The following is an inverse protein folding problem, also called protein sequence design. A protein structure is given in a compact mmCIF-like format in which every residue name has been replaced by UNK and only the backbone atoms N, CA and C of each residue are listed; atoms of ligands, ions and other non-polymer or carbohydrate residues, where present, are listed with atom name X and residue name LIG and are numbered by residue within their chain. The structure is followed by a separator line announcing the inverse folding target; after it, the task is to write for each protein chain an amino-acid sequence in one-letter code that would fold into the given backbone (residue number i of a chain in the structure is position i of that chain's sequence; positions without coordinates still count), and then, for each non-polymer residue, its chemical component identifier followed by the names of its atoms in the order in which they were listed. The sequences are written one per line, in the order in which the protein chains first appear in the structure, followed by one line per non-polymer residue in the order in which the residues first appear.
data_IF_734415986384
#
_entry.id   IF_734415986384
#
_cell.length_a   1.000
_cell.length_b   1.000
_cell.length_c   1.000
_cell.angle_alpha   90.00
_cell.angle_beta   90.00
_cell.angle_gamma   90.00
#
_symmetry.space_group_name_H-M   'P 1'
#
loop_
_entity.id
_entity.type
_entity.pdbx_description
1 polymer ?
#
# COMPACT_ATOMS: atom_id res chain seq x y z
N UNK A 1 -23.90 -17.47 -4.46
CA UNK A 1 -22.51 -16.94 -4.94
C UNK A 1 -21.98 -16.45 -4.00
N UNK A 2 -20.48 -17.05 -4.19
CA UNK A 2 -19.88 -16.65 -2.72
C UNK A 2 -18.92 -15.76 -3.12
N UNK A 3 -19.06 -14.91 -1.97
CA UNK A 3 -18.53 -13.28 -1.98
C UNK A 3 -17.04 -13.44 -0.76
N UNK A 4 -16.38 -15.03 -0.75
CA UNK A 4 -15.61 -15.28 0.33
C UNK A 4 -14.93 -16.45 -0.58
N UNK A 5 -13.44 -16.02 -0.20
CA UNK A 5 -12.69 -16.97 -0.86
C UNK A 5 -11.42 -17.36 -0.19
N UNK A 6 -10.56 -18.38 -0.10
CA UNK A 6 -9.77 -19.05 0.49
C UNK A 6 -8.13 -18.22 0.47
N UNK A 7 -7.63 -17.24 1.85
CA UNK A 7 -6.39 -16.80 1.66
C UNK A 7 -5.33 -17.41 1.09
N UNK A 8 -4.92 -18.58 1.14
CA UNK A 8 -3.94 -19.21 0.60
C UNK A 8 -4.03 -19.12 -1.07
N UNK A 9 -5.00 -18.94 -1.72
CA UNK A 9 -5.21 -19.22 -3.61
C UNK A 9 -4.74 -17.62 -3.43
N UNK A 10 -5.36 -16.95 -2.91
CA UNK A 10 -4.93 -15.46 -2.97
C UNK A 10 -3.59 -15.50 -3.34
N UNK A 11 -3.07 -15.39 -2.06
CA UNK A 11 -1.44 -15.48 -2.05
C UNK A 11 -1.10 -16.05 -3.24
N UNK A 12 -0.87 -16.90 -3.53
CA UNK A 12 -0.71 -17.63 -4.91
C UNK A 12 -0.76 -17.08 -6.19
N UNK A 13 -2.12 -16.46 -6.10
CA UNK A 13 -2.92 -15.42 -7.54
C UNK A 13 -1.86 -14.70 -7.65
N UNK A 14 -1.71 -13.75 -6.27
CA UNK A 14 -0.97 -12.50 -6.21
C UNK A 14 0.25 -12.37 -7.00
N UNK A 15 1.24 -13.47 -6.47
CA UNK A 15 2.65 -13.59 -6.67
C UNK A 15 3.24 -13.83 -8.33
N UNK A 16 1.74 -14.21 -8.89
CA UNK A 16 2.11 -14.37 -10.59
C UNK A 16 2.16 -13.52 -10.89
N UNK A 17 3.46 -13.23 -12.08
CA UNK A 17 3.76 -11.63 -12.31
C UNK A 17 3.23 -11.58 -13.99
N UNK A 18 3.18 -13.04 -14.59
CA UNK A 18 2.40 -12.76 -16.47
C UNK A 18 0.93 -12.46 -16.81
N UNK A 19 0.47 -12.70 -15.77
CA UNK A 19 -1.49 -12.34 -16.00
C UNK A 19 -1.59 -11.63 -15.73
N UNK A 20 -1.72 -10.08 -16.53
CA UNK A 20 -2.99 -8.98 -16.06
C UNK A 20 -4.12 -9.00 -15.33
N UNK A 21 -4.53 -10.05 -15.83
CA UNK A 21 -6.11 -10.03 -15.79
C UNK A 21 -6.86 -11.43 -14.88
N UNK A 22 -5.60 -12.39 -14.46
CA UNK A 22 -5.68 -12.95 -13.69
C UNK A 22 -6.50 -13.24 -12.12
N UNK A 23 -6.01 -12.35 -11.60
CA UNK A 23 -6.99 -11.82 -10.14
C UNK A 23 -8.38 -11.35 -10.66
N UNK A 24 -8.75 -10.34 -11.82
CA UNK A 24 -10.06 -10.37 -11.82
C UNK A 24 -11.04 -11.33 -12.60
N UNK A 25 -10.48 -12.73 -13.53
CA UNK A 25 -10.79 -13.81 -14.00
C UNK A 25 -11.11 -15.24 -12.41
N UNK A 26 -10.34 -14.96 -11.47
CA UNK A 26 -9.95 -15.92 -10.06
C UNK A 26 -11.32 -15.02 -9.37
N UNK A 27 -11.52 -13.92 -9.11
CA UNK A 27 -12.85 -13.72 -8.60
C UNK A 27 -13.90 -13.68 -8.92
N UNK A 28 -14.18 -13.34 -10.55
CA UNK A 28 -15.32 -13.61 -10.92
C UNK A 28 -16.01 -14.96 -11.06
N UNK A 29 -14.74 -16.07 -11.26
CA UNK A 29 -14.88 -17.87 -11.30
C UNK A 29 -15.58 -18.00 -9.71
N UNK A 30 -14.54 -17.17 -8.81
CA UNK A 30 -15.50 -17.38 -7.59
C UNK A 30 -16.96 -16.53 -7.18
N UNK A 31 -16.86 -15.84 -7.91
CA UNK A 31 -18.18 -15.38 -7.47
C UNK A 31 -19.52 -15.68 -8.04
N UNK A 32 -19.01 -16.35 -9.43
CA UNK A 32 -20.02 -17.41 -10.15
C UNK A 32 -20.29 -18.48 -9.18
N UNK A 33 -19.43 -19.41 -8.18
CA UNK A 33 -19.11 -20.55 -7.89
C UNK A 33 -20.64 -21.14 -6.52
N UNK A 34 -20.78 -21.71 -7.01
CA UNK A 34 -22.16 -22.23 -6.00
C UNK A 34 -21.50 -23.03 -5.30
N UNK A 35 -22.27 -22.87 -3.98
CA UNK A 35 -21.94 -23.92 -2.94
C UNK A 35 -22.39 -25.05 -2.95
N UNK A 36 -21.95 -26.22 -3.42
CA UNK A 36 -22.73 -27.53 -3.24
C UNK A 36 -22.16 -28.75 -1.86
N UNK A 37 -23.04 -28.57 -0.96
CA UNK A 37 -22.69 -30.06 -0.06
C UNK A 37 -22.74 -31.40 -0.53
N UNK A 38 -21.88 -32.24 -0.32
CA UNK A 38 -21.92 -33.37 -0.72
C UNK A 38 -22.63 -34.46 0.39
N UNK A 39 -23.44 -35.18 0.18
CA UNK A 39 -24.06 -35.60 1.71
C UNK A 39 -23.17 -36.88 2.21
N UNK A 40 -22.51 -37.52 1.08
CA UNK A 40 -21.23 -38.39 1.84
C UNK A 40 -20.13 -38.08 2.70
N UNK A 41 -19.76 -37.32 2.19
CA UNK A 41 -18.53 -36.60 2.55
C UNK A 41 -19.18 -35.82 3.69
N UNK A 42 -20.03 -35.34 3.50
CA UNK A 42 -19.97 -33.87 4.45
C UNK A 42 -19.42 -32.58 3.92
N UNK A 43 -18.33 -32.92 2.44
CA UNK A 43 -17.77 -31.49 2.06
C UNK A 43 -17.95 -30.48 1.29
N UNK A 44 -18.11 -29.04 1.02
CA UNK A 44 -18.44 -27.98 0.26
C UNK A 44 -17.48 -28.23 -0.72
N UNK A 45 -18.42 -28.28 -2.22
CA UNK A 45 -17.59 -27.77 -3.07
C UNK A 45 -18.01 -26.74 -3.89
N UNK A 46 -17.10 -25.85 -4.59
CA UNK A 46 -18.06 -24.30 -5.27
C UNK A 46 -17.40 -24.78 -6.87
N UNK A 47 -18.70 -24.96 -7.52
CA UNK A 47 -18.75 -25.39 -8.49
C UNK A 47 -19.52 -24.07 -10.05
N UNK A 48 -19.19 -24.31 -10.65
CA UNK A 48 -19.29 -23.34 -12.28
C UNK A 48 -19.95 -24.45 -12.87
N UNK A 49 -21.32 -24.49 -13.37
CA UNK A 49 -22.03 -25.38 -14.20
C UNK A 49 -21.69 -24.78 -15.59
N UNK A 50 -21.30 -25.30 -16.38
CA UNK A 50 -21.14 -25.01 -18.39
C UNK A 50 -21.58 -26.38 -18.60
N UNK A 51 -22.04 -26.10 -19.92
CA UNK A 51 -22.39 -27.28 -20.61
C UNK A 51 -21.42 -28.03 -21.40
N UNK A 52 -19.68 -27.85 -21.10
CA UNK A 52 -18.95 -28.71 -21.35
C UNK A 52 -17.40 -28.07 -20.72
N UNK A 53 -16.42 -28.94 -20.97
CA UNK A 53 -15.54 -28.38 -20.47
C UNK A 53 -14.41 -27.57 -21.30
N UNK A 54 -14.77 -27.22 -22.11
CA UNK A 54 -14.42 -25.79 -23.17
C UNK A 54 -14.19 -24.57 -22.70
N UNK A 55 -13.07 -24.13 -22.39
CA UNK A 55 -12.68 -22.84 -21.48
C UNK A 55 -13.48 -22.15 -22.15
N UNK A 56 -13.70 -22.02 -23.91
CA UNK A 56 -14.87 -21.21 -24.60
C UNK A 56 -16.23 -20.65 -23.57
N UNK A 57 -16.57 -21.98 -23.26
CA UNK A 57 -17.90 -21.96 -22.57
C UNK A 57 -17.72 -21.71 -20.98
N UNK A 58 -17.09 -21.77 -20.20
CA UNK A 58 -16.30 -20.70 -19.05
C UNK A 58 -16.53 -19.34 -19.17
N UNK A 59 -15.68 -18.52 -20.54
CA UNK A 59 -15.33 -17.51 -20.76
C UNK A 59 -16.85 -17.04 -20.72
N UNK A 60 -17.84 -17.64 -21.50
CA UNK A 60 -19.27 -17.15 -21.78
C UNK A 60 -19.99 -16.63 -20.66
N UNK A 61 -19.75 -18.03 -19.25
CA UNK A 61 -20.20 -17.35 -18.42
C UNK A 61 -19.31 -16.49 -17.47
N UNK A 62 -18.37 -16.48 -17.88
CA UNK A 62 -17.91 -15.07 -16.94
C UNK A 62 -18.08 -13.81 -17.67
N UNK A 63 -18.48 -13.73 -18.93
CA UNK A 63 -19.04 -12.31 -19.87
C UNK A 63 -20.36 -12.17 -19.49
N UNK A 64 -20.65 -12.91 -18.61
CA UNK A 64 -22.10 -12.82 -18.44
C UNK A 64 -22.38 -12.11 -17.61
N UNK A 65 -21.80 -12.81 -16.50
CA UNK A 65 -21.52 -12.08 -15.12
C UNK A 65 -21.03 -10.21 -15.07
N UNK A 66 -19.50 -10.49 -16.02
CA UNK A 66 -18.69 -9.43 -15.74
C UNK A 66 -18.44 -9.26 -17.76
N UNK A 67 -20.01 -7.99 -17.92
CA UNK A 67 -19.15 -7.81 -19.53
C UNK A 67 -18.20 -6.89 -19.89
N UNK A 68 -17.68 -6.13 -18.91
CA UNK A 68 -16.10 -5.47 -19.05
C UNK A 68 -15.19 -6.71 -19.71
N UNK A 69 -15.46 -7.43 -19.59
CA UNK A 69 -14.13 -8.88 -20.01
C UNK A 69 -14.46 -8.78 -21.35
N UNK A 70 -13.41 -7.75 -22.16
CA UNK A 70 -13.40 -7.65 -23.74
C UNK A 70 -13.07 -8.78 -24.56
N UNK A 71 -11.71 -9.40 -24.25
CA UNK A 71 -10.81 -10.08 -24.88
C UNK A 71 -10.96 -11.59 -24.46
N UNK A 72 -11.93 -12.86 -25.33
CA UNK A 72 -11.63 -13.79 -24.87
C UNK A 72 -10.34 -14.91 -24.92
N UNK A 73 -9.28 -13.93 -25.33
CA UNK A 73 -8.20 -14.98 -25.65
C UNK A 73 -7.48 -14.56 -24.22
N UNK A 74 -7.65 -13.39 -23.67
CA UNK A 74 -7.26 -13.00 -22.88
C UNK A 74 -7.38 -13.50 -21.37
N UNK A 75 -8.85 -13.75 -21.35
CA UNK A 75 -9.20 -15.03 -20.32
C UNK A 75 -9.19 -16.27 -20.46
N UNK A 76 -9.03 -16.53 -21.53
CA UNK A 76 -8.79 -18.28 -21.47
C UNK A 76 -7.92 -18.69 -21.88
N UNK A 77 -6.70 -17.77 -21.56
CA UNK A 77 -5.16 -17.79 -20.93
C UNK A 77 -5.07 -17.91 -19.26
N UNK A 78 -5.86 -16.96 -18.82
CA UNK A 78 -5.93 -17.10 -17.32
C UNK A 78 -6.79 -18.21 -16.81
N UNK A 79 -7.83 -18.53 -17.74
CA UNK A 79 -8.22 -19.81 -16.99
C UNK A 79 -7.06 -20.85 -17.27
N UNK A 80 -6.49 -20.75 -17.96
CA UNK A 80 -5.33 -22.30 -18.41
C UNK A 80 -4.75 -22.05 -17.27
N UNK A 81 -4.07 -20.88 -17.03
CA UNK A 81 -3.01 -20.58 -16.08
C UNK A 81 -3.60 -21.24 -14.74
N UNK A 82 -5.02 -20.66 -14.19
CA UNK A 82 -5.73 -21.17 -13.20
C UNK A 82 -5.49 -22.38 -12.49
N UNK A 83 -5.83 -23.43 -14.24
CA UNK A 83 -5.82 -24.74 -14.32
C UNK A 83 -4.37 -25.61 -14.06
N UNK A 84 -3.29 -24.84 -14.52
CA UNK A 84 -2.04 -25.19 -14.14
C UNK A 84 -1.81 -25.26 -13.10
N UNK A 85 -2.15 -23.80 -11.96
CA UNK A 85 -2.01 -24.03 -10.31
C UNK A 85 -3.06 -24.84 -9.72
N UNK A 86 -3.08 -26.02 -10.29
CA UNK A 86 -4.76 -26.78 -9.76
C UNK A 86 -5.63 -25.96 -9.34
N UNK A 87 -6.15 -24.78 -9.37
CA UNK A 87 -7.34 -24.19 -8.62
C UNK A 87 -8.69 -24.41 -9.38
N UNK A 88 -7.87 -24.66 -10.13
CA UNK A 88 -9.55 -24.87 -11.04
C UNK A 88 -9.41 -26.29 -11.72
N UNK A 89 -10.42 -27.02 -11.66
CA UNK A 89 -10.63 -28.32 -12.43
C UNK A 89 -12.06 -28.78 -12.98
N UNK A 90 -12.16 -29.33 -14.06
CA UNK A 90 -13.49 -29.69 -14.34
C UNK A 90 -13.88 -31.32 -14.07
N UNK A 91 -14.78 -31.71 -13.81
CA UNK A 91 -15.32 -33.34 -13.48
C UNK A 91 -16.24 -33.33 -14.05
N UNK A 92 -16.55 -34.20 -15.12
CA UNK A 92 -17.71 -34.79 -16.07
C UNK A 92 -19.07 -35.13 -14.98
N UNK A 93 -18.32 -35.80 -13.79
CA UNK A 93 -19.51 -36.39 -13.14
C UNK A 93 -20.59 -35.62 -12.46
N UNK A 94 -20.50 -34.05 -12.04
CA UNK A 94 -20.84 -33.01 -11.69
C UNK A 94 -21.17 -32.08 -12.56
N UNK A 95 -20.35 -32.18 -14.49
CA UNK A 95 -20.96 -31.07 -15.59
C UNK A 95 -20.81 -29.40 -14.82
N UNK A 96 -19.76 -29.83 -14.31
CA UNK A 96 -18.71 -27.93 -14.15
C UNK A 96 -17.24 -27.91 -13.83
N UNK A 97 -16.77 -27.02 -13.65
CA UNK A 97 -15.53 -26.54 -13.10
C UNK A 97 -16.01 -26.21 -11.68
N UNK A 98 -14.75 -26.70 -10.85
CA UNK A 98 -14.76 -27.05 -9.41
C UNK A 98 -13.41 -25.74 -9.15
N UNK A 99 -13.80 -24.85 -8.12
CA UNK A 99 -12.42 -24.51 -7.26
C UNK A 99 -11.78 -24.74 -6.80
N UNK A 100 -10.73 -25.59 -6.79
CA UNK A 100 -10.16 -26.89 -5.54
C UNK A 100 -10.04 -25.89 -4.58
N UNK A 101 -9.77 -25.89 -3.15
CA UNK A 101 -9.52 -25.53 -2.05
C UNK A 101 -9.89 -24.60 -1.60
N UNK A 102 -11.32 -24.54 -2.19
CA UNK A 102 -11.98 -23.37 -1.71
C UNK A 102 -13.01 -23.41 -0.49
N UNK A 103 -13.01 -25.02 -0.11
CA UNK A 103 -13.90 -25.61 1.24
C UNK A 103 -12.97 -24.97 2.27
N UNK A 104 -11.11 -25.77 1.74
CA UNK A 104 -10.40 -25.04 3.02
C UNK A 104 -10.76 -23.58 3.82
N UNK A 105 -10.81 -22.72 3.39
CA UNK A 105 -11.32 -21.16 3.71
C UNK A 105 -12.34 -21.28 4.92
N UNK A 106 -12.80 -22.80 5.38
CA UNK A 106 -13.72 -22.81 6.89
C UNK A 106 -12.65 -23.49 7.55
N UNK A 107 -11.11 -23.46 7.37
CA UNK A 107 -10.37 -24.22 8.58
C UNK A 107 -9.09 -23.42 8.35
N UNK A 108 -8.88 -22.65 7.52
CA UNK A 108 -7.76 -21.55 7.11
C UNK A 108 -8.00 -20.32 7.41
N UNK A 109 -9.39 -19.63 7.31
CA UNK A 109 -9.65 -18.68 6.76
C UNK A 109 -10.45 -17.84 5.45
N UNK A 110 -10.75 -16.71 5.71
CA UNK A 110 -11.14 -16.47 4.46
C UNK A 110 -11.54 -14.98 4.17
N UNK A 111 -10.55 -14.83 3.42
CA UNK A 111 -10.67 -13.48 2.39
C UNK A 111 -12.50 -12.78 1.96
N UNK A 112 -12.67 -11.75 2.64
CA UNK A 112 -14.36 -11.05 1.88
C UNK A 112 -13.96 -10.25 0.60
N UNK A 113 -14.50 -10.80 -0.69
CA UNK A 113 -14.38 -9.80 -1.59
C UNK A 113 -14.95 -8.72 -1.89
N UNK A 114 -14.34 -7.59 -1.97
CA UNK A 114 -15.49 -6.46 -1.82
C UNK A 114 -16.29 -6.41 -3.38
N UNK A 115 -17.11 -5.43 -3.18
CA UNK A 115 -18.26 -5.15 -4.55
C UNK A 115 -17.58 -4.48 -5.72
N UNK A 116 -16.00 -3.67 -5.37
CA UNK A 116 -15.40 -2.69 -6.26
C UNK A 116 -14.10 -4.00 -7.04
N UNK A 117 -14.35 -5.11 -6.16
CA UNK A 117 -13.54 -6.05 -7.59
C UNK A 117 -13.64 -6.70 -8.77
N UNK A 118 -15.29 -6.38 -8.57
CA UNK A 118 -16.44 -6.84 -9.66
C UNK A 118 -16.59 -4.71 -10.68
N UNK A 119 -16.27 -4.43 -10.61
CA UNK A 119 -16.55 -3.34 -11.28
C UNK A 119 -15.54 -3.27 -12.58
N UNK A 120 -15.84 -2.04 -13.40
CA UNK A 120 -15.03 -1.99 -14.93
C UNK A 120 -13.69 -1.28 -14.06
N UNK A 121 -13.95 -0.23 -13.04
CA UNK A 121 -12.88 0.61 -12.63
C UNK A 121 -11.22 -0.39 -11.97
N UNK A 122 -11.91 -1.32 -11.24
CA UNK A 122 -11.08 -2.55 -10.86
C UNK A 122 -10.34 -3.20 -11.76
N UNK A 123 -10.99 -3.83 -12.78
CA UNK A 123 -10.72 -4.39 -14.31
C UNK A 123 -9.52 -3.32 -14.89
N UNK A 124 -9.97 -2.25 -14.87
CA UNK A 124 -8.83 -0.78 -15.42
C UNK A 124 -7.61 -0.86 -14.81
N UNK A 125 -7.02 -1.02 -13.33
CA UNK A 125 -6.16 -1.36 -13.02
C UNK A 125 -5.13 -1.40 -13.24
N UNK A 126 -3.55 -1.35 -13.53
CA UNK A 126 -2.53 -2.08 -13.33
C UNK A 126 -2.44 -3.18 -12.64
N UNK A 127 -1.71 -3.92 -12.99
CA UNK A 127 -1.68 -5.34 -12.04
C UNK A 127 -0.86 -5.14 -10.96
N UNK A 128 -0.43 -4.29 -10.69
CA UNK A 128 0.77 -3.69 -9.45
C UNK A 128 -0.32 -3.51 -8.31
N UNK A 129 -1.32 -2.50 -8.80
CA UNK A 129 -2.24 -1.51 -8.13
C UNK A 129 -2.92 -2.96 -7.80
N UNK A 130 -3.62 -3.76 -8.39
CA UNK A 130 -4.53 -4.81 -8.15
C UNK A 130 -3.84 -5.91 -7.03
N UNK A 131 -3.01 -6.12 -7.18
CA UNK A 131 -2.31 -6.59 -6.29
C UNK A 131 -1.91 -6.21 -5.06
N UNK A 132 -1.94 -5.07 -4.80
CA UNK A 132 -1.37 -4.06 -3.67
C UNK A 132 -3.07 -3.85 -3.24
N UNK A 133 -3.97 -3.75 -3.37
CA UNK A 133 -5.11 -3.55 -3.32
C UNK A 133 -5.91 -5.28 -2.56
N UNK A 134 -5.61 -6.16 -3.48
CA UNK A 134 -5.64 -7.42 -2.66
C UNK A 134 -4.93 -7.80 -1.76
N UNK A 135 -3.85 -7.56 -1.32
CA UNK A 135 -2.97 -7.53 -0.26
C UNK A 135 -3.44 -6.77 0.43
N UNK A 136 -3.52 -5.63 0.76
CA UNK A 136 -4.52 -5.06 1.40
C UNK A 136 -5.92 -5.33 2.45
N UNK A 137 -6.57 -5.79 1.37
CA UNK A 137 -8.59 -6.39 1.86
C UNK A 137 -7.68 -7.74 2.66
N UNK A 138 -6.74 -8.24 2.22
CA UNK A 138 -6.45 -9.67 2.68
C UNK A 138 -5.82 -8.91 4.28
N UNK A 139 -4.72 -8.45 4.25
CA UNK A 139 -4.13 -8.24 5.67
C UNK A 139 -5.65 -7.65 6.71
N UNK A 140 -6.57 -6.91 5.73
CA UNK A 140 -7.83 -6.44 6.64
C UNK A 140 -8.32 -7.85 7.22
N UNK A 141 -8.83 -8.32 6.46
CA UNK A 141 -9.64 -9.51 7.02
C UNK A 141 -9.01 -10.73 7.45
N UNK A 142 -7.48 -10.80 7.75
CA UNK A 142 -7.02 -11.47 8.59
C UNK A 142 -7.62 -11.13 10.41
N UNK A 143 -7.42 -12.27 11.07
CA UNK A 143 -7.84 -12.28 12.67
C UNK A 143 -7.05 -11.12 13.44
N UNK A 144 -5.67 -10.78 12.67
CA UNK A 144 -4.96 -9.77 13.73
C UNK A 144 -5.49 -8.22 13.38
N UNK A 145 -6.12 -7.77 11.97
CA UNK A 145 -6.46 -6.49 11.90
C UNK A 145 -7.82 -6.29 12.18
N UNK A 146 -8.93 -6.87 12.28
CA UNK A 146 -9.91 -6.63 13.09
C UNK A 146 -10.50 -5.63 14.07
N UNK A 147 -9.25 -5.92 14.98
CA UNK A 147 -8.93 -5.02 15.69
C UNK A 147 -8.07 -3.74 16.04
N UNK A 148 -7.48 -3.90 14.85
CA UNK A 148 -6.17 -2.74 14.86
C UNK A 148 -6.61 -1.58 14.47
N UNK A 149 -6.96 -0.41 15.14
CA UNK A 149 -6.76 0.83 14.58
C UNK A 149 -5.95 1.61 13.36
N UNK A 150 -4.86 0.70 12.99
CA UNK A 150 -3.66 0.41 12.22
C UNK A 150 -3.41 -0.39 10.76
N UNK A 151 -3.89 -0.08 10.14
CA UNK A 151 -2.65 -1.02 9.02
C UNK A 151 -1.41 -1.11 9.17
N UNK A 152 -0.15 -2.22 9.71
CA UNK A 152 1.07 -1.60 9.47
C UNK A 152 1.54 -2.35 8.12
N UNK A 153 2.34 -1.50 7.45
CA UNK A 153 2.42 -1.28 5.99
C UNK A 153 4.42 -1.78 6.80
N UNK A 154 4.94 -2.96 7.03
CA UNK A 154 6.44 -3.14 7.06
C UNK A 154 7.17 -3.38 5.69
N UNK A 155 7.82 -1.85 5.81
CA UNK A 155 8.61 -1.95 3.93
C UNK A 155 9.86 -1.74 4.30
N UNK A 156 9.94 -2.28 6.06
CA UNK A 156 11.67 -2.47 6.36
C UNK A 156 12.26 -3.80 6.00
N UNK A 157 11.55 -4.84 6.02
CA UNK A 157 11.50 -6.23 5.56
C UNK A 157 11.90 -6.77 4.07
N UNK A 158 13.29 -7.01 4.12
CA UNK A 158 13.66 -7.09 2.45
C UNK A 158 12.81 -7.76 1.67
N UNK A 159 12.15 -8.85 2.41
CA UNK A 159 11.36 -10.09 1.53
C UNK A 159 9.71 -9.54 2.19
N UNK A 160 9.50 -8.31 2.35
CA UNK A 160 7.41 -7.69 2.41
C UNK A 160 7.42 -8.20 1.02
N UNK A 161 5.85 -8.39 1.39
CA UNK A 161 5.04 -8.82 0.29
C UNK A 161 4.56 -7.62 -0.45
N UNK A 162 4.87 -6.11 0.32
CA UNK A 162 5.03 -4.97 -0.58
C UNK A 162 5.94 -4.77 -1.68
N UNK A 163 7.06 -5.11 -1.49
CA UNK A 163 8.41 -5.41 -2.12
C UNK A 163 8.12 -6.14 -3.30
N UNK A 164 7.59 -7.37 -2.92
CA UNK A 164 7.40 -8.36 -4.02
C UNK A 164 6.33 -7.51 -4.82
N UNK A 165 4.94 -7.17 -4.59
CA UNK A 165 4.50 -6.73 -5.33
C UNK A 165 4.55 -5.58 -6.23
N UNK A 166 5.41 -4.59 -5.83
CA UNK A 166 5.93 -3.54 -6.88
C UNK A 166 7.10 -3.52 -7.60
N UNK A 167 7.87 -4.58 -6.94
CA UNK A 167 8.98 -4.85 -7.55
C UNK A 167 10.11 -4.31 -7.73
N UNK A 168 10.02 -3.45 -5.85
CA UNK A 168 10.94 -2.16 -6.21
C UNK A 168 11.63 -2.45 -4.67
N UNK A 169 12.72 -2.26 -4.47
CA UNK A 169 13.73 -2.02 -3.10
C UNK A 169 13.79 -0.47 -2.32
N UNK A 170 12.46 0.82 -3.32
CA UNK A 170 13.06 1.67 -3.00
C UNK A 170 11.51 2.27 -1.88
N UNK A 171 11.86 2.35 -0.67
CA UNK A 171 11.12 1.97 0.31
C UNK A 171 10.23 3.55 0.42
N UNK A 172 10.54 4.28 -0.41
CA UNK A 172 9.92 5.81 -0.33
C UNK A 172 9.02 5.73 -1.53
N UNK A 173 8.90 5.28 -2.80
CA UNK A 173 8.41 4.54 -3.97
C UNK A 173 7.53 4.07 -3.96
N UNK A 174 7.58 3.08 -2.49
CA UNK A 174 6.34 2.13 -2.13
C UNK A 174 5.40 2.90 -1.36
N UNK A 175 6.19 3.09 -0.30
CA UNK A 175 5.26 4.52 0.33
C UNK A 175 4.38 5.56 -0.35
N UNK A 176 4.97 6.34 -1.29
CA UNK A 176 3.82 6.90 -2.43
C UNK A 176 3.12 6.13 -3.00
N UNK A 177 3.33 4.96 -3.63
CA UNK A 177 2.13 4.19 -4.12
C UNK A 177 1.15 3.71 -3.48
N UNK A 178 1.27 2.92 -2.61
CA UNK A 178 0.53 2.10 -1.32
C UNK A 178 -0.03 3.16 -0.82
N UNK A 179 0.19 4.78 -0.84
CA UNK A 179 -0.63 5.84 -0.44
C UNK A 179 -1.48 6.38 -1.09
N UNK A 180 -1.00 6.54 -2.40
CA UNK A 180 -1.99 7.05 -3.43
C UNK A 180 -3.01 6.00 -3.80
N UNK A 181 -3.08 4.99 -3.47
CA UNK A 181 -3.91 3.40 -4.13
C UNK A 181 -4.64 3.40 -2.54
N UNK A 182 -4.00 3.47 -1.24
CA UNK A 182 -5.13 4.14 -0.02
C UNK A 182 -5.83 5.31 -0.04
N UNK A 183 -5.42 6.17 -0.49
CA UNK A 183 -6.08 7.88 -0.84
C UNK A 183 -7.14 7.53 -1.70
N UNK A 184 -7.03 7.04 -2.96
CA UNK A 184 -7.53 6.52 -4.04
C UNK A 184 -9.25 5.84 -3.81
N UNK A 185 -8.91 4.77 -3.07
CA UNK A 185 -9.69 3.52 -3.12
C UNK A 185 -10.19 3.73 -1.44
N UNK A 186 -9.40 3.56 -0.80
CA UNK A 186 -9.90 3.39 0.95
C UNK A 186 -10.78 4.61 1.59
N UNK A 187 -10.65 5.43 0.72
CA UNK A 187 -11.39 6.77 1.08
C UNK A 187 -12.41 6.86 0.70
N UNK A 188 -12.50 6.68 -0.67
CA UNK A 188 -14.16 6.49 -1.47
C UNK A 188 -14.70 5.20 -1.07
N UNK A 189 -14.22 3.70 -0.72
CA UNK A 189 -14.78 2.60 0.45
C UNK A 189 -15.26 3.42 1.70
N UNK A 190 -14.49 4.03 1.96
CA UNK A 190 -14.97 4.47 3.37
C UNK A 190 -16.04 5.53 3.38
N UNK A 191 -16.78 6.17 2.73
CA UNK A 191 -17.82 6.98 2.23
C UNK A 191 -18.83 5.88 1.90
N UNK A 192 -18.68 5.17 1.03
CA UNK A 192 -19.48 3.98 0.53
C UNK A 192 -20.04 2.97 1.54
N UNK A 193 -19.13 2.67 2.40
CA UNK A 193 -19.27 1.53 3.16
C UNK A 193 -19.88 2.32 4.38
N UNK A 194 -19.73 3.25 4.75
CA UNK A 194 -20.15 3.95 6.06
C UNK A 194 -21.64 4.53 5.26
N UNK A 195 -22.14 4.49 4.05
CA UNK A 195 -23.39 5.04 3.83
C UNK A 195 -24.28 3.46 3.72
N UNK A 196 -23.44 2.65 3.68
CA UNK A 196 -24.22 0.95 3.64
C UNK A 196 -24.39 0.43 4.67
N UNK A 197 -23.19 0.93 6.24
CA UNK A 197 -23.12 0.17 7.78
C UNK A 197 -24.70 1.04 7.60
N UNK A 198 -24.97 2.14 7.55
CA UNK A 198 -25.40 3.36 8.34
C UNK A 198 -27.08 3.21 7.95
N UNK A 199 -27.28 2.20 6.52
CA UNK A 199 -28.56 2.24 6.27
C UNK A 199 -28.75 1.00 6.95
N UNK A 200 -27.88 0.22 7.13
CA UNK A 200 -28.64 -1.29 8.34
C UNK A 200 -28.60 -0.60 9.48
N UNK A 201 -28.62 0.44 10.17
CA UNK A 201 -28.85 0.65 11.19
C UNK A 201 -29.34 1.37 11.68
N UNK A 202 -30.36 2.30 10.72
CA UNK A 202 -31.56 2.64 10.76
C UNK A 202 -32.43 2.79 11.67
N UNK A 203 -31.97 1.95 12.75
CA UNK A 203 -33.02 1.94 14.01
C UNK A 203 -32.85 2.06 15.43
N UNK A 204 -31.11 2.15 15.43
CA UNK A 204 -30.40 1.43 16.25
C UNK A 204 -29.83 3.03 16.41
N UNK A 205 -30.33 4.15 16.79
CA UNK A 205 -29.66 5.66 17.39
C UNK A 205 -29.26 4.94 18.67
N UNK A 206 -28.11 4.35 18.93
CA UNK A 206 -27.60 4.43 20.38
C UNK A 206 -26.02 5.61 20.23
N UNK A 207 -25.77 5.93 20.81
CA UNK A 207 -24.26 6.54 21.32
C UNK A 207 -23.13 5.95 20.84
N UNK A 208 -23.16 4.56 20.31
CA UNK A 208 -22.33 3.76 19.42
C UNK A 208 -21.87 4.32 18.31
N UNK A 209 -22.95 5.44 17.51
CA UNK A 209 -22.11 5.82 16.19
C UNK A 209 -21.39 7.21 16.91
N UNK A 210 -20.90 8.06 17.82
CA UNK A 210 -20.30 8.92 18.33
C UNK A 210 -19.09 8.97 18.22
N UNK A 211 -18.87 7.84 18.63
CA UNK A 211 -17.66 6.81 19.41
C UNK A 211 -16.83 6.41 18.17
N UNK A 212 -17.14 5.69 17.12
CA UNK A 212 -16.40 5.06 15.59
C UNK A 212 -15.98 5.76 14.78
N UNK A 213 -16.18 7.38 14.65
CA UNK A 213 -15.42 8.52 13.88
C UNK A 213 -14.27 8.06 13.88
N UNK A 214 -13.47 7.41 13.72
CA UNK A 214 -11.99 6.92 13.56
C UNK A 214 -11.64 6.13 11.93
N UNK A 215 -11.47 6.78 11.48
CA UNK A 215 -10.49 6.57 10.02
C UNK A 215 -9.69 5.54 10.14
N UNK A 216 -9.75 4.37 9.03
CA UNK A 216 -8.97 3.63 8.70
C UNK A 216 -7.34 3.98 8.67
N UNK A 217 -6.35 4.08 9.74
CA UNK A 217 -5.04 4.46 9.30
C UNK A 217 -4.09 3.98 9.08
N UNK A 218 -3.37 3.77 8.07
CA UNK A 218 -2.14 3.30 8.00
C UNK A 218 -0.67 3.75 8.19
N UNK A 219 -0.37 2.76 9.31
CA UNK A 219 1.33 3.28 9.74
C UNK A 219 2.21 2.82 9.03
N UNK A 220 3.15 3.02 8.36
CA UNK A 220 4.41 2.95 7.65
C UNK A 220 5.57 2.99 8.44
N UNK A 221 6.15 1.34 8.61
CA UNK A 221 7.36 1.27 9.70
C UNK A 221 8.51 1.22 8.75
N UNK A 222 9.75 2.37 8.56
CA UNK A 222 10.46 2.52 8.46
C UNK A 222 11.86 2.61 8.83
N UNK A 223 13.04 1.98 8.31
CA UNK A 223 14.56 2.29 9.24
C UNK A 223 14.85 3.38 8.40
N UNK A 224 15.46 3.93 9.60
CA UNK A 224 16.24 5.37 9.15
C UNK A 224 17.44 4.91 8.38
N UNK A 225 18.05 4.94 7.38
CA UNK A 225 19.07 4.52 6.34
C UNK A 225 20.04 4.21 7.79
N UNK A 226 20.55 2.85 6.95
CA UNK A 226 21.78 2.67 9.03
C UNK A 226 23.02 3.91 9.07
N UNK A 227 23.16 4.68 7.64
CA UNK A 227 24.14 6.09 7.58
C UNK A 227 23.24 6.87 8.80
N UNK A 228 21.96 7.07 8.27
CA UNK A 228 21.17 7.73 9.44
C UNK A 228 21.05 7.84 10.91
N UNK A 229 20.77 6.50 11.19
CA UNK A 229 21.24 6.03 13.26
C UNK A 229 22.82 5.98 13.43
N UNK A 230 23.84 5.65 12.81
CA UNK A 230 25.36 6.02 12.86
C UNK A 230 25.48 7.74 12.92
N UNK A 231 24.55 8.76 12.65
CA UNK A 231 24.65 9.59 12.53
C UNK A 231 23.77 10.73 13.20
N UNK A 232 22.54 10.26 13.27
CA UNK A 232 21.92 10.74 14.54
C UNK A 232 21.55 9.71 15.80
N UNK A 233 22.36 9.89 16.61
CA UNK A 233 22.25 9.72 17.91
C UNK A 233 23.73 9.96 18.95
N UNK A 234 24.27 10.75 18.30
CA UNK A 234 25.63 11.36 19.33
C UNK A 234 25.06 12.62 19.53
N UNK A 235 24.86 13.05 21.23
CA UNK A 235 24.53 13.89 21.71
C UNK A 235 24.04 15.50 21.42
N UNK A 236 23.44 16.57 21.88
CA UNK A 236 22.99 17.91 21.73
C UNK A 236 24.37 18.30 20.70
N UNK A 237 23.95 19.20 19.94
CA UNK A 237 24.75 20.28 19.38
C UNK A 237 24.95 21.62 19.59
N UNK A 238 25.28 21.29 21.13
CA UNK A 238 25.10 22.83 21.95
C UNK A 238 26.86 23.08 21.75
N UNK A 239 27.71 21.38 21.93
CA UNK A 239 29.07 21.75 22.39
C UNK A 239 30.19 21.37 20.86
N UNK A 240 28.96 21.24 19.83
CA UNK A 240 29.96 20.91 18.34
C UNK A 240 29.86 22.13 17.44
N UNK A 241 29.70 23.33 17.52
CA UNK A 241 29.91 24.48 16.59
C UNK A 241 31.59 24.86 16.58
N UNK A 242 32.19 24.33 17.33
CA UNK A 242 33.62 25.23 17.58
C UNK A 242 34.89 24.02 16.81
N UNK A 243 34.26 22.34 17.02
CA UNK A 243 35.03 20.94 16.87
C UNK A 243 34.52 21.40 15.28
N UNK A 244 33.29 21.66 14.98
CA UNK A 244 32.35 21.11 13.48
C UNK A 244 33.29 22.64 12.37
N UNK A 245 34.02 23.63 13.04
CA UNK A 245 34.38 24.66 12.05
C UNK A 245 35.50 24.21 11.61
N UNK A 246 36.65 23.22 11.96
CA UNK A 246 37.54 22.93 11.41
C UNK A 246 37.59 21.91 10.29
N UNK A 247 36.30 21.13 10.17
CA UNK A 247 36.07 19.76 9.62
C UNK A 247 35.30 20.26 8.19
N UNK A 248 35.07 21.44 7.99
CA UNK A 248 34.25 21.83 6.84
C UNK A 248 34.20 23.42 6.47
N UNK A 249 35.04 24.05 6.59
CA UNK A 249 35.04 25.21 7.06
C UNK A 249 34.49 26.08 5.75
N UNK A 250 34.23 25.85 4.57
CA UNK A 250 33.90 26.30 3.50
C UNK A 250 32.59 26.37 3.61
N UNK A 251 31.65 24.62 3.96
CA UNK A 251 30.18 25.15 4.39
C UNK A 251 29.77 25.96 5.31
N UNK A 252 30.66 26.35 6.41
CA UNK A 252 30.52 26.67 7.59
C UNK A 252 30.53 28.46 7.18
N UNK A 253 31.38 29.08 6.56
CA UNK A 253 31.52 30.08 5.68
C UNK A 253 30.61 30.59 5.30
N UNK A 254 30.45 29.38 3.80
CA UNK A 254 29.15 29.69 3.42
C UNK A 254 27.48 30.08 3.86
N UNK A 255 27.49 29.19 5.06
CA UNK A 255 26.07 29.42 5.89
C UNK A 255 26.30 30.90 6.77
N UNK A 256 27.46 31.34 7.14
CA UNK A 256 27.30 32.38 8.13
C UNK A 256 26.86 33.80 7.07
N UNK A 257 27.83 33.84 6.00
CA UNK A 257 27.57 35.02 5.26
C UNK A 257 26.24 34.88 4.48
N UNK A 258 25.24 33.74 4.15
CA UNK A 258 24.16 33.89 4.02
C UNK A 258 23.72 34.45 4.86
N UNK A 259 23.95 33.95 6.19
CA UNK A 259 22.79 34.71 7.89
C UNK A 259 23.32 36.07 7.71
N UNK A 260 24.19 36.32 7.54
CA UNK A 260 25.16 37.56 7.61
C UNK A 260 24.07 38.55 6.69
N UNK A 261 23.72 38.37 5.63
CA UNK A 261 22.86 39.16 4.52
C UNK A 261 21.31 38.77 4.85
N UNK A 262 21.25 38.67 5.44
CA UNK A 262 19.71 38.24 5.97
C UNK A 262 19.19 39.17 6.50
N UNK A 263 17.79 40.08 6.48
CA UNK A 263 17.13 40.73 7.28
C UNK A 263 17.21 40.63 8.31
N UNK A 264 17.35 41.77 9.12
CA UNK A 264 17.52 41.60 11.37
C UNK A 264 16.04 40.02 11.81
N UNK A 265 15.04 40.46 10.98
CA UNK A 265 13.80 39.31 11.97
C UNK A 265 14.29 38.42 11.65
N UNK A 266 14.54 37.72 10.15
CA UNK A 266 14.98 36.39 10.09
C UNK A 266 16.56 35.96 9.95
N UNK A 267 17.31 36.86 10.20
CA UNK A 267 18.03 36.90 11.19
C UNK A 267 17.98 36.22 12.45
N UNK A 268 17.11 36.65 13.10
CA UNK A 268 16.74 36.03 14.56
C UNK A 268 16.04 35.12 14.89
N UNK A 269 15.22 34.81 13.39
CA UNK A 269 14.46 33.39 13.38
C UNK A 269 15.75 32.33 13.19
N UNK A 270 16.94 32.64 12.38
CA UNK A 270 17.67 31.93 11.92
C UNK A 270 19.18 31.90 13.65
N UNK A 271 18.04 30.84 14.25
CA UNK A 271 18.60 30.19 15.29
C UNK A 271 20.01 29.70 15.19
N UNK A 272 20.98 29.62 16.07
CA UNK A 272 22.04 28.17 16.40
C UNK A 272 22.00 26.87 16.25
N UNK A 273 20.77 26.69 16.77
CA UNK A 273 19.86 25.02 16.46
C UNK A 273 19.54 25.21 15.28
N UNK A 274 19.21 26.21 13.71
CA UNK A 274 18.75 25.75 12.54
C UNK A 274 20.32 25.47 11.96
N UNK A 275 21.18 26.75 12.09
CA UNK A 275 22.62 26.50 11.53
C UNK A 275 23.39 25.26 12.06
N UNK A 276 23.48 24.55 12.94
CA UNK A 276 23.47 23.07 13.75
C UNK A 276 23.28 22.58 12.45
N UNK A 277 21.92 22.50 12.71
CA UNK A 277 20.89 21.35 11.21
C UNK A 277 21.30 21.25 10.06
N UNK A 278 21.76 22.62 9.66
CA UNK A 278 22.16 22.46 8.91
C UNK A 278 23.42 22.09 8.03
N UNK A 279 24.28 22.36 9.06
CA UNK A 279 25.87 21.81 8.86
C UNK A 279 25.68 20.62 9.43
N UNK A 280 25.15 20.17 9.92
CA UNK A 280 25.02 18.07 10.05
C UNK A 280 24.07 17.81 9.29
N UNK A 281 23.29 17.68 8.33
CA UNK A 281 22.80 17.46 6.93
C UNK A 281 23.56 17.64 5.79
N UNK A 282 24.08 18.75 6.00
CA UNK A 282 24.34 19.38 4.52
C UNK A 282 26.00 18.94 4.35
N UNK A 283 27.04 18.64 5.05
CA UNK A 283 27.91 18.49 4.97
C UNK A 283 28.54 17.52 4.66
N UNK A 284 27.75 16.04 4.28
CA UNK A 284 28.10 15.11 3.29
C UNK A 284 27.68 15.15 1.72
N UNK A 285 26.89 16.76 1.45
CA UNK A 285 26.28 16.65 0.03
C UNK A 285 27.59 17.89 -0.61
N UNK A 286 27.18 17.45 -2.11
CA UNK A 286 28.22 18.80 -3.22
C UNK A 286 27.66 19.77 -2.51
N UNK A 287 28.51 20.91 -2.59
CA UNK A 287 28.35 22.46 -2.59
C UNK A 287 27.50 22.67 -3.29
N UNK A 288 26.92 22.58 -4.14
CA UNK A 288 25.71 23.00 -5.27
C UNK A 288 24.59 22.71 -4.56
N UNK A 289 24.56 21.79 -3.80
CA UNK A 289 23.63 21.09 -3.10
C UNK A 289 23.63 21.66 -1.39
N UNK A 290 24.23 22.19 -1.16
CA UNK A 290 23.83 22.53 0.19
C UNK A 290 23.66 24.18 0.05
N UNK A 291 24.34 24.60 -1.19
CA UNK A 291 23.48 26.15 -0.94
C UNK A 291 22.43 26.04 -1.57
N UNK A 292 21.81 24.61 -2.25
CA UNK A 292 19.99 25.18 -2.67
C UNK A 292 19.10 24.59 -1.07
N UNK A 293 19.69 23.87 -0.55
CA UNK A 293 19.38 23.35 0.77
C UNK A 293 19.17 24.28 1.65
N UNK A 294 20.45 25.23 1.65
CA UNK A 294 20.55 26.19 2.65
C UNK A 294 19.35 27.66 2.32
N UNK A 295 19.28 27.65 0.70
CA UNK A 295 18.00 28.87 0.40
C UNK A 295 16.95 28.53 0.75
N UNK A 296 16.60 26.93 0.81
CA UNK A 296 15.12 26.62 0.94
C UNK A 296 14.87 26.61 2.23
N UNK A 297 15.81 26.70 3.51
CA UNK A 297 15.25 26.60 4.56
C UNK A 297 15.24 28.22 4.88
N UNK A 298 15.79 29.06 4.22
CA UNK A 298 15.77 30.41 4.66
C UNK A 298 14.66 30.74 3.90
N UNK A 299 13.76 30.67 2.81
CA UNK A 299 12.67 31.01 2.49
C UNK A 299 12.06 30.28 3.17
N UNK A 300 11.84 28.97 4.05
CA UNK A 300 10.68 28.56 4.94
C UNK A 300 10.21 29.04 5.71
N UNK A 301 11.67 30.01 6.57
CA UNK A 301 11.63 31.09 8.01
C UNK A 301 10.94 32.46 7.45
N UNK A 302 11.12 33.09 6.00
CA UNK A 302 10.32 33.69 5.72
C UNK A 302 8.80 33.56 5.75
N UNK A 303 8.28 32.36 5.28
CA UNK A 303 7.02 31.51 5.36
C UNK A 303 6.30 31.13 7.22
N UNK A 304 7.31 30.87 7.80
CA UNK A 304 6.82 30.33 9.05
C UNK A 304 7.69 30.60 10.27
N UNK A 305 7.16 31.16 11.44
CA UNK A 305 7.36 31.79 12.74
C UNK A 305 8.39 31.09 13.26
N UNK A 306 8.29 30.04 13.46
CA UNK A 306 9.47 28.72 14.01
C UNK A 306 9.33 27.72 13.56
N UNK A 307 10.55 26.73 13.44
CA UNK A 307 10.87 25.36 13.37
C UNK A 307 10.92 24.40 14.71
N UNK A 308 10.20 24.33 15.58
CA UNK A 308 10.18 23.00 16.25
C UNK A 308 11.23 21.71 16.62
N UNK A 309 11.64 21.35 15.29
CA UNK A 309 12.41 20.70 15.50
C UNK A 309 13.82 20.92 14.12
N UNK A 310 14.65 21.61 14.06
CA UNK A 310 15.67 21.92 13.04
C UNK A 310 16.00 20.88 12.32
N UNK A 311 16.92 19.89 12.96
CA UNK A 311 17.07 18.46 12.68
C UNK A 311 16.70 17.88 11.63
N UNK A 312 15.49 17.64 12.63
CA UNK A 312 14.14 16.58 11.64
C UNK A 312 13.34 17.37 10.26
N UNK A 313 13.68 18.79 10.31
CA UNK A 313 12.81 19.81 9.60
C UNK A 313 14.28 19.55 8.21
N UNK A 314 15.10 20.30 8.51
CA UNK A 314 16.07 20.24 7.23
C UNK A 314 16.86 18.88 7.10
N UNK A 315 16.51 17.60 8.11
CA UNK A 315 17.14 16.31 7.52
C UNK A 315 15.57 16.11 6.48
N UNK A 316 14.48 16.25 6.69
CA UNK A 316 13.58 15.80 5.30
C UNK A 316 13.50 16.88 4.25
N UNK A 317 14.43 18.06 4.18
CA UNK A 317 14.77 18.66 3.10
C UNK A 317 15.60 18.13 1.97
N UNK A 318 16.74 17.86 2.62
CA UNK A 318 17.77 16.97 2.27
C UNK A 318 17.45 15.58 1.48
N UNK A 319 16.31 14.94 1.97
CA UNK A 319 16.13 14.09 1.79
C UNK A 319 15.04 13.76 0.44
N UNK A 320 14.50 14.70 0.86
CA UNK A 320 13.54 15.47 -1.00
C UNK A 320 14.45 16.09 -1.62
N UNK A 321 15.55 16.78 -1.98
CA UNK A 321 16.36 17.17 -2.96
C UNK A 321 17.55 15.98 -3.55
N UNK A 322 17.78 14.94 -2.48
CA UNK A 322 18.14 13.90 -2.87
C UNK A 322 17.36 13.29 -3.75
N UNK A 323 15.82 12.97 -3.71
CA UNK A 323 14.74 12.59 -4.15
C UNK A 323 14.46 12.97 -5.41
N UNK A 324 14.57 14.07 -5.61
CA UNK A 324 14.28 14.93 -7.06
C UNK A 324 15.46 14.99 -8.40
N UNK A 325 16.50 14.93 -7.48
CA UNK A 325 18.33 15.09 -8.12
C UNK A 325 19.28 13.27 -8.14
#
# INVERSE_FOLDING_TARGET
MATKTNISQVLDIIHVNNFNKLIDTYFTLVKISSQYREERTKRNFFVIYTESDSYCNLYKVIKKEAPYFRSRTTVTTCIKELKYMGIIQYSRGMGGWFIKGMADMFDTGYMELPRFFFTKDFYNLNISEKKALVYAIYIINTKGYKNLRKIMVNLKEDESEWRKIFKSKNVYYLRRRILNIIRKFFRDLSEEFRRRELEKYKGYESSYVRRKKRELGFRFVFRPNRFIEETIGKKPPELMLEELRDTNPGLHGYIRRTKEQLEDWIRKKFTDKIEAALYSNCKALTYPAQQYITEMVIRKLYDIDEIKSPDKYIGAIVLAYIQEN
#
